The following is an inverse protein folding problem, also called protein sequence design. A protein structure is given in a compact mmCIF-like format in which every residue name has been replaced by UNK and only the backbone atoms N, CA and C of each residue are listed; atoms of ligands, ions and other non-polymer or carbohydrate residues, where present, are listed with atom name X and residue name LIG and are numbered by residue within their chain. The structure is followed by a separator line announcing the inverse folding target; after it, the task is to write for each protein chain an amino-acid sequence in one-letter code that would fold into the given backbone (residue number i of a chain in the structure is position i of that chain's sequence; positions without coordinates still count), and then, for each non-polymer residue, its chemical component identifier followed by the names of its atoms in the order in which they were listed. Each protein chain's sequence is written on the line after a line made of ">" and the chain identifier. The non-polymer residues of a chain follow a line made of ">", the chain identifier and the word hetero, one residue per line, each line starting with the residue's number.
data_IF_581766625265
#
_entry.id   IF_581766625265
#
_cell.length_a   1.000
_cell.length_b   1.000
_cell.length_c   1.000
_cell.angle_alpha   90.00
_cell.angle_beta   90.00
_cell.angle_gamma   90.00
#
_symmetry.space_group_name_H-M   'P 1'
#
loop_
_entity.id
_entity.type
_entity.pdbx_description
1 polymer ?
#
# COMPACT_ATOMS: atom_id res chain seq x y z
N UNK A 1 -10.72 -59.34 -8.47
CA UNK A 1 -10.70 -57.87 -7.58
C UNK A 1 -10.10 -57.23 -7.09
N UNK A 2 -8.49 -57.25 -7.88
CA UNK A 2 -7.18 -56.73 -7.33
C UNK A 2 -7.12 -55.46 -8.91
N UNK A 3 -7.39 -56.30 -10.02
CA UNK A 3 -7.96 -56.03 -11.37
C UNK A 3 -8.75 -54.22 -11.43
N UNK A 4 -9.43 -53.76 -10.96
CA UNK A 4 -10.69 -53.08 -10.29
C UNK A 4 -9.83 -51.96 -9.57
N UNK A 5 -8.72 -52.26 -8.77
CA UNK A 5 -8.07 -51.36 -8.10
C UNK A 5 -7.06 -50.42 -8.73
N UNK A 6 -6.02 -51.11 -9.87
CA UNK A 6 -5.26 -50.24 -10.04
C UNK A 6 -5.93 -49.83 -11.47
N UNK A 7 -6.79 -49.43 -12.13
CA UNK A 7 -7.80 -48.79 -12.69
C UNK A 7 -8.05 -47.52 -11.80
N UNK A 8 -8.40 -47.79 -10.32
CA UNK A 8 -8.79 -46.34 -9.42
C UNK A 8 -7.41 -45.63 -8.90
N UNK A 9 -5.81 -46.07 -9.22
CA UNK A 9 -4.65 -45.70 -8.88
C UNK A 9 -4.42 -44.78 -9.83
N UNK A 10 -4.84 -45.39 -10.87
CA UNK A 10 -4.60 -44.42 -12.83
C UNK A 10 -5.35 -43.57 -12.69
N UNK A 11 -6.29 -43.40 -11.98
CA UNK A 11 -7.46 -41.85 -11.87
C UNK A 11 -6.66 -40.73 -11.11
N UNK A 12 -5.50 -41.08 -10.00
CA UNK A 12 -5.58 -40.38 -9.11
C UNK A 12 -4.39 -39.13 -9.54
N UNK A 13 -3.90 -40.14 -10.49
CA UNK A 13 -2.84 -39.21 -11.63
C UNK A 13 -3.51 -38.47 -12.42
N UNK A 14 -4.84 -37.74 -12.00
CA UNK A 14 -4.75 -36.46 -12.83
C UNK A 14 -4.57 -35.39 -12.26
N UNK A 15 -3.08 -35.29 -13.11
CA UNK A 15 -2.32 -34.03 -13.66
C UNK A 15 -2.63 -32.88 -12.48
N UNK A 16 -1.90 -32.67 -11.41
CA UNK A 16 -1.78 -31.47 -10.31
C UNK A 16 -0.79 -30.77 -11.46
N UNK A 17 -0.74 -30.48 -11.96
CA UNK A 17 -0.16 -29.59 -12.78
C UNK A 17 -0.79 -28.06 -12.15
N UNK A 18 0.30 -27.04 -11.19
CA UNK A 18 -0.87 -25.85 -10.73
C UNK A 18 -0.76 -25.32 -12.16
N UNK A 19 -2.15 -24.47 -12.12
CA UNK A 19 -3.14 -23.93 -13.15
C UNK A 19 -2.49 -22.57 -12.61
N UNK A 20 -1.43 -22.21 -13.90
CA UNK A 20 -0.92 -21.19 -13.37
C UNK A 20 -1.98 -20.09 -14.09
N UNK A 21 -2.47 -19.85 -13.33
CA UNK A 21 -3.60 -18.58 -13.54
C UNK A 21 -2.93 -17.69 -14.28
N UNK A 22 -2.60 -17.11 -15.07
CA UNK A 22 -2.21 -15.88 -15.89
C UNK A 22 -3.12 -15.00 -15.11
N UNK A 23 -2.48 -14.06 -14.24
CA UNK A 23 -3.07 -13.01 -13.65
C UNK A 23 -2.66 -11.82 -14.48
N UNK A 24 -3.10 -11.57 -14.90
CA UNK A 24 -3.48 -10.59 -15.90
C UNK A 24 -2.85 -9.47 -15.15
N UNK A 25 -2.13 -8.29 -15.57
CA UNK A 25 -1.13 -7.29 -15.01
C UNK A 25 -2.36 -6.38 -14.64
N UNK A 26 -2.69 -6.06 -13.24
CA UNK A 26 -3.11 -5.15 -12.27
C UNK A 26 -2.76 -4.23 -12.61
N UNK A 27 -2.92 -2.83 -12.89
CA UNK A 27 -2.40 -1.56 -12.96
C UNK A 27 -3.59 -0.64 -11.89
N UNK A 28 -2.49 -0.24 -11.02
CA UNK A 28 -3.36 0.58 -9.60
C UNK A 28 -2.91 2.11 -9.96
N UNK A 29 -3.84 2.66 -9.81
CA UNK A 29 -3.72 4.09 -10.45
C UNK A 29 -4.71 5.35 -9.40
N UNK A 30 -3.91 5.84 -8.68
CA UNK A 30 -4.79 7.08 -7.84
C UNK A 30 -4.57 8.37 -8.20
N UNK A 31 -5.40 9.76 -7.73
CA UNK A 31 -4.89 11.03 -7.87
C UNK A 31 -5.93 11.84 -6.90
N UNK A 32 -4.89 12.21 -6.17
CA UNK A 32 -5.36 12.76 -4.54
C UNK A 32 -5.83 14.54 -5.21
N UNK A 33 -6.79 14.73 -5.22
CA UNK A 33 -7.27 16.47 -5.48
C UNK A 33 -7.36 17.14 -3.94
N UNK A 34 -7.59 16.29 -3.52
CA UNK A 34 -7.81 16.47 -1.78
C UNK A 34 -7.72 15.55 -0.80
N UNK A 35 -7.37 15.16 0.32
CA UNK A 35 -6.62 14.31 1.37
C UNK A 35 -8.22 13.81 2.20
N UNK A 36 -9.11 12.66 1.22
CA UNK A 36 -9.92 12.42 2.74
C UNK A 36 -10.07 11.39 3.58
N UNK A 37 -10.25 11.34 4.69
CA UNK A 37 -9.93 9.91 5.54
C UNK A 37 -10.35 8.57 5.36
N UNK A 38 -11.48 8.43 4.44
CA UNK A 38 -11.55 7.35 4.09
C UNK A 38 -10.85 6.51 3.11
N UNK A 39 -10.00 6.85 2.56
CA UNK A 39 -8.94 6.33 1.87
C UNK A 39 -7.35 6.22 2.30
N UNK A 40 -7.26 6.96 2.99
CA UNK A 40 -6.09 6.81 3.91
C UNK A 40 -5.91 6.23 5.70
N UNK A 41 -4.98 5.84 6.32
CA UNK A 41 -4.79 5.74 7.55
C UNK A 41 -3.23 6.59 7.80
N UNK A 42 -3.57 7.52 8.96
CA UNK A 42 -3.32 8.02 9.95
C UNK A 42 -2.58 7.93 11.26
N UNK A 43 -1.13 7.45 10.98
CA UNK A 43 -0.62 6.41 12.68
C UNK A 43 -0.33 7.57 13.70
N UNK A 44 -0.19 8.65 13.50
CA UNK A 44 -0.10 9.40 14.84
C UNK A 44 -1.32 10.76 14.67
N UNK A 45 -1.29 12.06 15.76
CA UNK A 45 -2.66 13.00 15.71
C UNK A 45 -2.27 14.30 15.16
N UNK A 46 -2.39 13.35 14.14
CA UNK A 46 -2.41 14.65 12.60
C UNK A 46 -3.69 15.43 12.80
N UNK A 47 -3.54 17.03 12.19
CA UNK A 47 -4.61 17.39 12.02
C UNK A 47 -5.06 18.40 10.37
N UNK A 48 -5.71 17.25 10.11
CA UNK A 48 -6.48 17.39 8.72
C UNK A 48 -6.55 19.35 8.63
N UNK A 49 -5.85 19.92 7.82
CA UNK A 49 -6.12 21.62 7.90
C UNK A 49 -6.38 21.54 6.39
N UNK A 50 -7.75 21.47 6.05
CA UNK A 50 -8.24 22.18 4.69
C UNK A 50 -7.50 21.89 3.50
N UNK A 51 -7.46 20.17 3.30
CA UNK A 51 -6.75 20.00 2.50
C UNK A 51 -5.09 19.31 2.21
N UNK A 52 -4.68 19.83 3.17
CA UNK A 52 -3.12 19.61 3.20
C UNK A 52 -3.15 18.89 4.44
N UNK A 53 -2.39 17.73 4.20
CA UNK A 53 -1.78 16.87 5.41
C UNK A 53 -0.30 16.96 5.53
N UNK A 54 -0.47 17.58 7.33
CA UNK A 54 0.64 18.33 7.88
C UNK A 54 1.12 16.80 8.26
N UNK A 55 2.64 16.43 7.99
CA UNK A 55 3.28 15.01 8.90
C UNK A 55 4.49 15.69 10.16
N UNK A 56 3.90 16.90 10.24
CA UNK A 56 4.36 17.13 11.37
C UNK A 56 4.07 18.34 12.45
N UNK A 57 3.79 18.41 13.79
CA UNK A 57 3.18 19.26 14.58
C UNK A 57 3.39 20.60 14.24
N UNK A 58 2.89 21.44 14.38
CA UNK A 58 3.00 23.09 14.51
C UNK A 58 3.32 23.25 15.43
N UNK A 59 4.31 23.63 16.82
CA UNK A 59 4.34 23.65 17.93
C UNK A 59 5.41 25.15 17.79
N UNK A 60 5.59 25.94 18.76
CA UNK A 60 6.22 27.38 19.34
C UNK A 60 7.43 27.13 20.01
N UNK A 61 7.61 25.82 20.14
CA UNK A 61 9.11 25.21 20.58
C UNK A 61 9.62 24.38 20.19
N UNK A 62 10.46 24.60 20.27
CA UNK A 62 11.94 23.17 19.57
C UNK A 62 11.53 22.06 19.51
N UNK A 63 10.58 21.38 19.11
CA UNK A 63 10.06 20.06 18.87
C UNK A 63 9.98 18.97 17.64
N UNK A 64 10.33 17.61 18.13
CA UNK A 64 10.67 16.59 17.16
C UNK A 64 9.58 15.60 17.24
N UNK A 65 8.99 16.03 15.71
CA UNK A 65 7.68 15.02 15.37
C UNK A 65 7.55 14.49 14.59
N UNK A 66 7.10 13.09 14.13
CA UNK A 66 7.21 12.03 13.45
C UNK A 66 5.61 11.45 12.94
N UNK A 67 5.16 11.97 11.75
CA UNK A 67 3.80 11.20 11.43
C UNK A 67 3.97 10.36 10.14
N UNK A 68 3.43 10.04 10.09
CA UNK A 68 3.03 8.88 8.76
C UNK A 68 1.47 8.77 7.88
N UNK A 69 1.78 8.67 6.96
CA UNK A 69 0.02 8.36 5.89
C UNK A 69 0.19 7.51 5.57
N UNK A 70 -0.67 6.26 5.42
CA UNK A 70 -0.65 5.00 4.82
C UNK A 70 -1.84 5.10 3.50
N UNK A 71 -1.75 4.19 2.24
CA UNK A 71 -2.73 4.58 1.94
C UNK A 71 -3.07 2.93 2.16
N UNK A 72 -4.99 3.07 2.03
CA UNK A 72 -5.23 2.06 3.29
C UNK A 72 -5.89 0.69 1.89
N UNK A 73 -5.19 0.82 0.79
CA UNK A 73 -5.57 -0.41 -0.35
C UNK A 73 -3.75 -0.86 -0.60
N UNK A 74 -3.39 -1.97 0.16
CA UNK A 74 -1.99 -2.32 -0.45
C UNK A 74 -1.89 -2.58 -1.72
N UNK A 75 -0.85 -2.23 -2.43
CA UNK A 75 -0.66 -2.12 -4.03
C UNK A 75 0.76 -3.18 -3.86
N UNK A 76 0.37 -4.75 -4.23
CA UNK A 76 1.18 -5.29 -4.86
C UNK A 76 2.46 -5.08 -5.78
N UNK A 77 3.49 -5.41 -4.92
CA UNK A 77 4.72 -5.19 -6.00
C UNK A 77 5.17 -6.36 -6.02
N UNK A 78 5.24 -7.39 -6.18
CA UNK A 78 5.48 -9.12 -6.70
C UNK A 78 4.38 -10.07 -6.87
N UNK A 79 4.22 -10.47 -7.66
CA UNK A 79 3.41 -11.66 -7.77
C UNK A 79 4.46 -12.98 -7.97
N UNK A 80 4.04 -13.52 -6.69
CA UNK A 80 4.77 -15.18 -6.90
C UNK A 80 4.82 -16.32 -7.75
N UNK A 81 3.23 -16.26 -7.98
CA UNK A 81 2.91 -17.18 -8.58
C UNK A 81 2.96 -17.12 -10.46
N UNK A 82 3.27 -15.45 -10.98
CA UNK A 82 3.67 -15.41 -12.27
C UNK A 82 5.10 -15.14 -12.37
N UNK A 83 5.85 -14.92 -10.91
CA UNK A 83 7.17 -14.27 -10.51
C UNK A 83 7.00 -12.47 -11.70
N UNK A 84 6.46 -12.06 -11.41
CA UNK A 84 6.34 -10.84 -12.18
C UNK A 84 6.41 -9.74 -11.00
N UNK A 85 7.26 -8.41 -11.22
CA UNK A 85 7.83 -7.36 -10.56
C UNK A 85 7.20 -6.76 -10.41
N UNK A 86 6.48 -5.84 -9.89
CA UNK A 86 5.90 -4.18 -10.15
C UNK A 86 6.74 -3.06 -10.91
N UNK A 87 6.38 -2.47 -11.78
CA UNK A 87 7.57 -0.83 -11.83
C UNK A 87 6.32 -0.04 -11.56
N UNK A 88 6.37 1.35 -10.73
CA UNK A 88 5.78 2.11 -10.17
C UNK A 88 6.55 3.54 -10.17
N UNK A 89 5.36 4.20 -10.66
CA UNK A 89 5.61 5.91 -10.52
C UNK A 89 4.66 6.49 -9.44
N UNK A 90 5.28 8.22 -8.83
CA UNK A 90 4.59 8.87 -8.22
C UNK A 90 5.14 10.02 -8.21
N UNK A 91 3.59 11.01 -7.92
CA UNK A 91 4.31 12.24 -8.24
C UNK A 91 2.82 13.25 -6.76
N UNK A 92 3.98 13.71 -6.34
CA UNK A 92 3.21 14.68 -5.45
C UNK A 92 4.13 15.93 -4.87
N UNK A 93 3.16 17.13 -4.24
CA UNK A 93 3.72 18.25 -4.39
C UNK A 93 3.89 18.00 -2.64
N UNK A 94 4.89 18.93 -2.16
CA UNK A 94 5.37 19.03 -0.40
C UNK A 94 5.68 20.59 0.07
N UNK A 95 5.26 21.03 0.87
CA UNK A 95 5.62 21.96 1.72
C UNK A 95 6.13 22.28 2.97
N UNK A 96 7.39 22.94 2.92
CA UNK A 96 8.14 22.62 4.31
C UNK A 96 8.22 24.21 5.00
N UNK A 97 7.97 24.55 5.85
CA UNK A 97 7.96 26.10 6.57
C UNK A 97 8.83 25.84 8.05
N UNK A 98 9.31 27.00 7.85
CA UNK A 98 10.14 27.22 8.74
C UNK A 98 9.18 28.38 9.51
N UNK A 99 9.14 28.00 11.20
CA UNK A 99 8.13 29.21 11.74
C UNK A 99 9.41 29.48 12.40
N UNK A 100 9.63 30.64 12.35
CA UNK A 100 10.31 31.63 13.65
C UNK A 100 9.64 31.48 14.68
N UNK A 101 10.11 31.03 15.93
CA UNK A 101 9.50 31.19 17.04
C UNK A 101 10.00 32.59 17.63
N UNK A 102 8.62 33.26 17.14
CA UNK A 102 9.15 34.71 17.97
C UNK A 102 9.06 34.29 19.91
N UNK A 103 10.51 33.99 20.03
CA UNK A 103 10.69 34.43 21.60
C UNK A 103 10.80 35.29 22.25
N UNK A 104 9.17 35.74 22.62
CA UNK A 104 9.47 36.90 23.67
C UNK A 104 9.59 36.27 24.81
N UNK A 105 10.58 37.53 25.39
CA UNK A 105 11.73 37.32 26.35
C UNK A 105 10.99 36.65 27.84
#
# INVERSE_FOLDING_TARGET
>A
MADQLLGFLFLITIDFKPRSFLTSPKNVTFDFQSFTLCNLTFLSDFLLQKDIVSLTQELGVPFSSFDTVIYNYPIPFFDKESNTKASFHTRFSFLIKNFESEFFW
#
